data_IF_752693773316
#
_entry.id   IF_752693773316
#
_cell.length_a   1.000
_cell.length_b   1.000
_cell.length_c   1.000
_cell.angle_alpha   90.00
_cell.angle_beta   90.00
_cell.angle_gamma   90.00
#
_symmetry.space_group_name_H-M   'P 1'
#
loop_
_entity.id
_entity.type
_entity.pdbx_description
1 polymer ?
#
# COMPACT_ATOMS: atom_id res chain seq x y z
N UNK A 1 7.90 22.92 -12.34
CA UNK A 1 7.69 21.27 -12.60
C UNK A 1 6.43 21.33 -13.29
N UNK A 2 6.59 20.63 -14.08
CA UNK A 2 4.97 20.12 -15.18
C UNK A 2 4.23 18.55 -13.95
N UNK A 3 3.05 18.99 -13.84
CA UNK A 3 2.57 17.94 -12.91
C UNK A 3 2.25 16.67 -13.50
N UNK A 4 2.98 15.68 -13.35
CA UNK A 4 2.65 14.08 -14.16
C UNK A 4 1.22 13.79 -13.72
N UNK A 5 0.48 13.91 -14.78
CA UNK A 5 -0.96 13.41 -14.48
C UNK A 5 -1.58 12.14 -14.59
N UNK A 6 -0.83 11.46 -15.24
CA UNK A 6 -1.10 9.80 -15.17
C UNK A 6 -0.44 9.42 -14.21
N UNK A 7 0.67 9.62 -13.37
CA UNK A 7 0.52 9.56 -12.28
C UNK A 7 -0.18 9.26 -10.92
N UNK A 8 -0.93 11.03 -10.85
CA UNK A 8 -1.92 11.36 -10.18
C UNK A 8 -3.15 10.62 -10.47
N UNK A 9 -3.40 10.19 -11.77
CA UNK A 9 -4.57 9.32 -11.94
C UNK A 9 -4.06 7.81 -11.20
N UNK A 10 -3.25 7.08 -11.49
CA UNK A 10 -2.48 5.88 -11.43
C UNK A 10 -3.02 5.98 -9.50
N UNK A 11 -2.36 7.24 -9.45
CA UNK A 11 -2.49 7.05 -7.52
C UNK A 11 -4.45 7.22 -6.71
N UNK A 12 -4.82 7.68 -7.56
CA UNK A 12 -6.26 8.33 -7.18
C UNK A 12 -6.98 6.62 -7.66
N UNK A 13 -6.83 5.91 -9.22
CA UNK A 13 -7.55 4.58 -8.96
C UNK A 13 -6.96 4.05 -8.21
N UNK A 14 -5.63 3.90 -7.72
CA UNK A 14 -4.77 2.24 -6.84
C UNK A 14 -6.15 2.78 -5.48
N UNK A 15 -5.99 3.98 -4.94
CA UNK A 15 -6.60 4.64 -3.39
C UNK A 15 -8.26 3.78 -3.99
N UNK A 16 -9.24 4.30 -4.88
CA UNK A 16 -10.55 3.69 -4.80
C UNK A 16 -10.27 2.40 -5.00
N UNK A 17 -9.15 1.04 -5.68
CA UNK A 17 -9.50 0.07 -5.76
C UNK A 17 -9.44 -0.49 -4.40
N UNK A 18 -8.71 0.47 -3.47
CA UNK A 18 -8.16 -0.05 -2.35
C UNK A 18 -9.26 -0.08 -1.37
N UNK A 19 -9.82 0.88 -1.50
CA UNK A 19 -11.09 1.25 -0.01
C UNK A 19 -12.30 0.99 -0.97
N UNK A 20 -12.65 0.73 -2.01
CA UNK A 20 -13.83 0.22 -2.49
C UNK A 20 -13.95 -1.00 -3.41
N UNK A 21 -12.93 -1.59 -3.15
CA UNK A 21 -12.47 -3.22 -4.14
C UNK A 21 -11.79 -4.20 -2.46
N UNK A 22 -10.82 -3.58 -2.28
CA UNK A 22 -10.22 -4.86 -1.64
C UNK A 22 -10.60 -5.02 -0.35
N UNK A 23 -11.01 -3.73 0.89
CA UNK A 23 -11.24 -3.57 1.79
C UNK A 23 -12.97 -4.13 1.95
N UNK A 24 -13.56 -3.87 0.77
CA UNK A 24 -15.18 -4.05 0.18
C UNK A 24 -15.15 -6.07 0.58
N UNK A 25 -14.12 -6.89 -0.28
CA UNK A 25 -14.02 -8.35 -0.54
C UNK A 25 -13.73 -8.75 0.89
N UNK A 26 -12.52 -8.08 1.20
CA UNK A 26 -11.81 -9.09 2.87
C UNK A 26 -12.65 -8.27 3.91
N UNK A 27 -13.64 -7.34 3.95
CA UNK A 27 -14.55 -7.33 5.26
C UNK A 27 -15.62 -7.68 5.00
N UNK A 28 -16.33 -7.18 3.98
CA UNK A 28 -18.41 -7.59 3.52
C UNK A 28 -18.47 -8.21 3.06
N UNK A 29 -17.79 -9.00 1.90
CA UNK A 29 -18.18 -9.67 0.67
C UNK A 29 -17.12 -10.52 0.11
N UNK A 30 -16.37 -11.34 0.83
CA UNK A 30 -15.40 -12.07 0.55
C UNK A 30 -15.92 -13.03 -0.80
N UNK A 31 -15.30 -12.81 -1.67
CA UNK A 31 -14.90 -13.70 -2.94
C UNK A 31 -14.23 -14.97 -2.63
N UNK A 32 -14.89 -16.07 -3.32
CA UNK A 32 -14.29 -17.38 -3.61
C UNK A 32 -12.70 -17.40 -4.12
N UNK A 33 -11.50 -18.13 -3.41
CA UNK A 33 -10.07 -18.35 -4.36
C UNK A 33 -10.56 -19.03 -5.42
N UNK A 34 -9.67 -18.42 -6.60
CA UNK A 34 -8.48 -17.75 -6.15
C UNK A 34 -8.79 -16.46 -6.61
N UNK A 35 -9.88 -16.18 -6.92
CA UNK A 35 -10.30 -14.40 -7.26
C UNK A 35 -9.90 -13.17 -5.95
N UNK A 36 -9.67 -13.50 -4.82
CA UNK A 36 -9.71 -12.94 -3.39
C UNK A 36 -8.23 -12.81 -3.43
N UNK A 37 -7.05 -13.82 -3.63
CA UNK A 37 -5.36 -13.82 -3.89
C UNK A 37 -5.42 -12.63 -5.10
N UNK A 38 -6.28 -12.98 -6.09
CA UNK A 38 -5.61 -12.04 -7.51
C UNK A 38 -5.95 -10.86 -7.13
N UNK A 39 -6.78 -10.32 -6.35
CA UNK A 39 -6.65 -8.50 -6.40
C UNK A 39 -5.65 -8.16 -5.53
N UNK A 40 -4.86 -9.37 -4.51
CA UNK A 40 -3.71 -8.41 -3.77
C UNK A 40 -2.64 -7.61 -4.45
N UNK A 41 -2.62 -7.06 -5.51
CA UNK A 41 -1.61 -6.32 -6.24
C UNK A 41 -1.05 -4.67 -5.52
N UNK A 42 -2.29 -4.76 -4.77
CA UNK A 42 -2.71 -2.98 -4.60
C UNK A 42 -1.39 -2.02 -3.87
N UNK A 43 -0.70 -3.09 -2.93
CA UNK A 43 0.14 -2.59 -2.01
C UNK A 43 1.69 -2.50 -3.36
N UNK A 44 2.32 -3.45 -3.64
CA UNK A 44 3.44 -3.26 -4.05
C UNK A 44 3.20 -2.23 -5.66
N UNK A 45 1.84 -1.73 -5.97
CA UNK A 45 1.79 -1.08 -6.89
C UNK A 45 1.88 0.60 -6.08
N UNK A 46 1.16 0.66 -4.73
CA UNK A 46 1.31 1.90 -4.21
C UNK A 46 2.33 2.64 -3.77
N UNK A 47 3.29 1.43 -3.63
CA UNK A 47 4.60 1.73 -2.84
C UNK A 47 6.06 2.41 -4.25
N UNK A 48 5.33 1.39 -5.25
CA UNK A 48 5.87 1.91 -6.80
C UNK A 48 5.67 3.20 -7.36
N UNK A 49 4.27 3.61 -7.15
CA UNK A 49 3.56 4.86 -7.61
C UNK A 49 4.45 5.88 -6.45
N UNK A 50 4.61 5.77 -4.71
CA UNK A 50 4.79 6.69 -3.98
C UNK A 50 6.61 6.73 -4.43
N UNK A 51 7.44 5.69 -5.10
CA UNK A 51 9.02 5.82 -4.88
C UNK A 51 8.74 6.79 -6.66
N UNK A 52 8.14 6.74 -7.66
CA UNK A 52 7.73 7.23 -8.82
C UNK A 52 7.64 8.99 -8.42
N UNK A 53 6.61 9.05 -7.56
CA UNK A 53 6.49 10.56 -7.24
C UNK A 53 7.50 10.86 -6.80
N UNK A 54 8.55 10.54 -6.11
CA UNK A 54 9.65 10.94 -5.56
C UNK A 54 10.57 11.40 -6.16
N UNK A 55 11.24 10.51 -7.23
CA UNK A 55 11.65 10.74 -8.56
C UNK A 55 11.69 12.10 -9.39
N UNK A 56 10.17 12.44 -9.18
CA UNK A 56 10.29 13.53 -9.72
C UNK A 56 9.83 14.50 -8.62
N UNK A 57 9.93 14.98 -7.60
CA UNK A 57 9.91 15.89 -6.83
C UNK A 57 11.46 16.62 -6.71
N UNK A 58 11.43 17.72 -5.90
CA UNK A 58 12.28 18.93 -6.08
C UNK A 58 13.18 17.71 -4.73
N UNK A 59 14.76 18.04 -4.80
CA UNK A 59 15.62 17.70 -3.53
C UNK A 59 15.18 19.04 -2.73
N UNK A 60 14.80 18.43 -1.54
CA UNK A 60 14.54 18.92 0.02
C UNK A 60 15.59 18.02 0.73
N UNK A 61 16.30 19.08 1.96
CA UNK A 61 17.44 18.47 2.50
C UNK A 61 16.27 17.37 3.56
N UNK A 62 17.32 16.20 4.09
CA UNK A 62 16.77 15.07 4.86
C UNK A 62 15.69 15.86 5.32
N UNK A 63 15.95 16.65 6.45
CA UNK A 63 14.88 16.85 7.83
C UNK A 63 13.95 17.42 7.11
N UNK A 64 14.10 18.33 6.24
CA UNK A 64 12.55 18.97 5.72
C UNK A 64 11.96 17.62 5.08
N UNK A 65 12.71 16.91 4.31
CA UNK A 65 11.51 15.77 3.70
C UNK A 65 11.21 14.72 4.85
N UNK A 66 11.21 14.59 5.89
CA UNK A 66 11.25 13.70 6.79
C UNK A 66 9.89 14.27 7.89
N UNK A 67 9.72 15.68 8.19
CA UNK A 67 9.53 16.95 9.22
C UNK A 67 7.80 16.33 7.86
N UNK A 68 8.09 17.06 6.90
CA UNK A 68 6.98 17.28 5.77
C UNK A 68 6.27 15.57 6.02
N UNK A 69 6.57 14.31 5.90
CA UNK A 69 6.05 13.26 5.93
C UNK A 69 5.84 13.40 7.19
N UNK A 70 5.92 13.06 8.17
CA UNK A 70 5.47 12.79 9.45
C UNK A 70 4.12 14.50 9.34
N UNK A 71 4.08 15.31 9.15
CA UNK A 71 3.07 15.91 9.56
C UNK A 71 1.97 15.26 8.21
N UNK A 72 2.20 15.00 6.61
CA UNK A 72 1.28 14.32 6.49
C UNK A 72 0.57 13.14 6.44
N UNK A 73 1.10 12.07 7.49
CA UNK A 73 0.95 11.43 7.53
C UNK A 73 0.57 10.83 8.95
N UNK A 74 1.10 11.56 9.69
CA UNK A 74 0.92 11.07 11.29
C UNK A 74 -0.56 12.07 11.92
N UNK A 75 -0.44 13.31 11.13
CA UNK A 75 -1.01 14.33 11.96
C UNK A 75 -2.50 13.70 11.55
N UNK A 76 -2.74 13.28 10.14
CA UNK A 76 -4.44 12.99 9.93
C UNK A 76 -4.82 11.70 10.60
N UNK A 77 -4.00 10.73 10.74
CA UNK A 77 -3.78 9.69 11.77
C UNK A 77 -4.24 10.18 13.05
N UNK A 78 -3.30 11.27 13.89
CA UNK A 78 -3.86 11.67 15.26
C UNK A 78 -5.49 12.06 15.34
N UNK A 79 -5.95 12.77 14.61
CA UNK A 79 -6.98 13.53 14.82
C UNK A 79 -8.09 12.76 13.80
N UNK A 80 -7.51 11.38 13.11
CA UNK A 80 -8.52 10.15 12.98
C UNK A 80 -8.71 9.10 14.21
N UNK A 81 -7.41 9.13 14.75
CA UNK A 81 -7.80 8.08 16.74
C UNK A 81 -8.66 9.17 17.36
N UNK A 82 -8.48 10.47 17.31
CA UNK A 82 -9.53 11.17 18.46
C UNK A 82 -10.70 11.63 17.94
N UNK A 83 -10.89 11.03 16.66
CA UNK A 83 -12.30 10.99 15.53
C UNK A 83 -12.65 9.48 16.58
N UNK A 84 -12.27 8.52 16.25
CA UNK A 84 -12.76 7.33 16.59
C UNK A 84 -12.86 6.67 18.25
N UNK A 85 -12.14 7.60 18.83
CA UNK A 85 -11.88 7.82 20.73
C UNK A 85 -13.58 7.94 20.75
N UNK A 86 -14.02 9.29 20.02
CA UNK A 86 -15.05 9.55 20.51
C UNK A 86 -16.36 8.90 19.71
N UNK A 87 -16.15 8.12 18.53
CA UNK A 87 -16.81 7.20 17.98
C UNK A 87 -17.39 5.97 18.70
N UNK A 88 -16.25 5.46 19.19
CA UNK A 88 -16.00 4.29 19.97
C UNK A 88 -16.73 4.52 21.44
N UNK A 89 -16.74 5.59 22.42
CA UNK A 89 -17.03 5.98 23.48
C UNK A 89 -18.94 6.30 22.94
N UNK A 90 -19.67 6.65 21.76
CA UNK A 90 -20.35 6.75 21.93
C UNK A 90 -21.33 5.55 21.64
N UNK A 91 -20.15 4.41 20.44
CA UNK A 91 -21.39 3.19 20.77
C UNK A 91 -21.20 2.06 21.37
N UNK A 92 -20.36 2.55 21.82
CA UNK A 92 -20.23 1.59 23.47
C UNK A 92 -21.24 1.21 23.72
N UNK A 93 -22.35 2.02 23.99
CA UNK A 93 -23.41 1.83 25.28
C UNK A 93 -24.75 0.92 24.12
N UNK A 94 -24.65 0.80 22.73
CA UNK A 94 -25.85 0.39 21.92
C UNK A 94 -24.92 -1.01 21.27
N UNK A 95 -24.35 -0.61 21.26
CA UNK A 95 -22.91 -2.23 20.92
C UNK A 95 -21.81 -2.75 21.61
N UNK A 96 -22.67 -3.35 22.94
CA UNK A 96 -21.36 -3.78 23.72
C UNK A 96 -20.66 -4.94 22.90
N UNK A 97 -21.49 -5.56 22.56
CA UNK A 97 -20.76 -6.76 21.76
C UNK A 97 -19.70 -6.97 21.23
N UNK A 98 -19.48 -5.79 20.45
CA UNK A 98 -18.37 -4.90 19.31
C UNK A 98 -17.61 -4.72 19.54
N UNK A 99 -17.47 -3.95 20.98
CA UNK A 99 -16.35 -3.05 21.35
C UNK A 99 -15.67 -3.58 22.54
N UNK A 100 -14.51 -4.70 22.82
CA UNK A 100 -14.02 -4.89 23.98
C UNK A 100 -13.34 -3.54 24.62
N UNK A 101 -13.19 -3.16 25.32
CA UNK A 101 -13.16 -2.28 26.27
C UNK A 101 -11.27 -2.41 26.03
N UNK A 102 -11.29 -0.71 25.30
CA UNK A 102 -9.46 -1.11 25.34
C UNK A 102 -9.05 -0.27 26.49
N UNK A 103 -7.74 -0.74 26.35
CA UNK A 103 -6.78 -0.24 27.77
C UNK A 103 -6.03 0.71 27.40
N UNK A 104 -5.23 0.72 28.55
CA UNK A 104 -4.22 2.04 27.76
C UNK A 104 -2.75 1.66 27.92
N UNK A 105 -2.45 0.45 27.63
CA UNK A 105 -1.51 -0.69 26.68
C UNK A 105 -2.39 -0.44 25.35
N UNK A 106 -3.71 -0.87 24.98
CA UNK A 106 -4.10 -0.97 23.62
C UNK A 106 -3.99 0.41 23.28
N UNK A 107 -4.20 1.44 24.20
CA UNK A 107 -4.34 3.38 23.01
C UNK A 107 -2.62 3.34 22.62
N UNK A 108 -1.61 3.01 23.64
CA UNK A 108 -0.21 3.41 23.38
C UNK A 108 0.18 2.52 21.74
N UNK A 109 -0.22 1.28 21.98
CA UNK A 109 0.10 0.07 20.81
C UNK A 109 -0.85 1.05 19.49
N UNK A 110 -1.72 1.50 19.05
CA UNK A 110 -2.72 2.73 18.36
C UNK A 110 -1.64 3.27 18.27
N UNK A 111 -1.00 4.10 19.03
CA UNK A 111 -0.17 5.56 18.71
C UNK A 111 1.22 5.21 18.46
N UNK A 112 1.68 4.24 18.92
CA UNK A 112 3.45 3.52 18.65
C UNK A 112 3.22 2.89 17.20
N UNK A 113 1.94 2.01 16.82
CA UNK A 113 2.19 1.36 15.83
C UNK A 113 1.36 1.50 14.63
N UNK A 114 0.32 1.95 15.18
CA UNK A 114 -1.08 2.48 14.08
C UNK A 114 -1.92 1.25 14.49
N UNK A 115 -1.86 0.10 14.79
CA UNK A 115 -2.55 -1.35 14.65
C UNK A 115 -3.09 -1.59 16.26
N UNK A 116 -4.47 -2.16 16.41
CA UNK A 116 -5.61 -2.32 17.00
C UNK A 116 -6.17 -3.73 17.01
N UNK A 117 -6.17 -4.74 17.29
CA UNK A 117 -6.54 -6.19 16.95
C UNK A 117 -7.92 -6.07 17.39
N UNK A 118 -8.38 -5.15 18.37
CA UNK A 118 -9.65 -5.44 18.86
C UNK A 118 -10.45 -4.34 18.54
N UNK A 119 -9.86 -3.22 17.36
CA UNK A 119 -11.33 -2.58 17.21
C UNK A 119 -11.78 -3.30 15.64
N UNK A 120 -12.83 -3.37 15.17
CA UNK A 120 -12.92 -4.22 13.92
C UNK A 120 -12.77 -3.14 12.59
N UNK A 121 -12.37 -3.63 11.65
CA UNK A 121 -11.97 -3.37 10.65
C UNK A 121 -10.23 -2.43 10.52
N UNK A 122 -9.95 -2.07 11.51
CA UNK A 122 -8.92 -1.76 12.03
C UNK A 122 -7.64 -2.35 11.40
N UNK A 123 -7.21 -3.52 11.11
CA UNK A 123 -6.38 -3.82 10.65
C UNK A 123 -5.52 -3.20 9.64
N UNK A 124 -5.95 -2.76 8.82
CA UNK A 124 -5.57 -1.68 7.33
C UNK A 124 -3.96 -0.75 7.91
N UNK A 125 -4.40 -0.27 9.13
CA UNK A 125 -3.37 0.45 9.53
C UNK A 125 -2.00 0.34 9.73
N UNK A 126 -1.58 -1.14 9.67
CA UNK A 126 -0.36 -1.54 9.39
C UNK A 126 0.98 -1.20 8.27
N UNK A 127 0.00 -0.73 7.15
CA UNK A 127 0.75 -0.42 6.09
C UNK A 127 1.11 1.44 6.65
N UNK A 128 0.70 1.99 7.65
CA UNK A 128 0.99 3.56 8.05
C UNK A 128 2.29 3.64 8.27
N UNK A 129 2.88 2.91 9.41
CA UNK A 129 3.94 2.54 9.74
C UNK A 129 5.08 1.85 8.82
N UNK A 130 4.48 1.05 7.45
CA UNK A 130 5.22 0.12 6.90
C UNK A 130 5.90 1.28 5.72
N UNK A 131 4.76 2.40 5.76
CA UNK A 131 5.18 3.71 4.25
C UNK A 131 5.49 4.57 4.67
N UNK A 132 5.78 4.94 6.18
CA UNK A 132 6.08 6.28 6.89
C UNK A 132 7.78 5.13 6.89
N UNK A 133 8.33 4.37 7.35
CA UNK A 133 9.65 3.51 7.49
C UNK A 133 10.00 4.19 6.03
N UNK A 134 9.48 3.37 5.08
CA UNK A 134 9.71 3.16 3.90
C UNK A 134 10.61 4.23 2.75
N UNK A 135 9.58 5.76 3.20
CA UNK A 135 9.37 7.20 2.55
C UNK A 135 10.65 7.65 3.32
N UNK A 136 10.71 7.27 4.96
CA UNK A 136 11.66 7.68 5.00
C UNK A 136 13.35 7.59 5.13
N UNK A 137 12.92 5.91 4.83
CA UNK A 137 14.62 5.38 4.38
C UNK A 137 15.24 6.38 3.12
N UNK A 138 14.48 6.69 2.12
CA UNK A 138 14.80 7.35 0.74
C UNK A 138 15.82 8.80 1.13
N UNK A 139 15.74 9.26 1.83
CA UNK A 139 16.24 10.54 2.11
C UNK A 139 18.45 9.78 2.57
N UNK A 140 17.91 8.55 3.14
CA UNK A 140 19.39 7.89 3.85
C UNK A 140 19.19 7.07 2.31
N UNK A 141 18.90 6.77 2.09
CA UNK A 141 19.27 6.05 0.73
C UNK A 141 20.22 6.83 -0.14
N UNK A 142 19.34 8.36 -0.81
CA UNK A 142 20.32 9.08 -1.23
C UNK A 142 21.79 9.65 -0.64
N UNK A 143 21.75 10.12 0.63
CA UNK A 143 22.81 10.28 1.49
C UNK A 143 24.13 9.35 0.70
N UNK A 144 23.63 7.98 0.89
CA UNK A 144 24.27 6.58 0.79
C UNK A 144 25.08 6.08 -0.76
N UNK A 145 23.74 6.95 -1.57
CA UNK A 145 24.26 6.35 -3.28
C UNK A 145 25.45 7.40 -3.31
N UNK A 146 26.17 8.25 -2.71
CA UNK A 146 27.18 8.97 -2.43
C UNK A 146 28.81 7.86 -2.85
N UNK A 147 28.34 6.65 -2.30
CA UNK A 147 29.02 5.61 -1.68
C UNK A 147 28.91 4.51 -2.92
N UNK A 148 27.55 4.15 -2.45
CA UNK A 148 26.63 2.81 -3.09
C UNK A 148 25.84 3.65 -4.07
N UNK A 149 26.04 3.36 -5.98
CA UNK A 149 24.47 3.51 -6.47
C UNK A 149 23.61 3.02 -6.02
N UNK A 150 22.21 3.40 -6.27
CA UNK A 150 20.86 2.77 -5.88
C UNK A 150 20.27 1.83 -6.38
N UNK A 151 20.83 1.64 -7.42
CA UNK A 151 20.66 0.29 -8.35
C UNK A 151 21.28 -0.63 -7.12
N UNK A 152 22.57 -0.86 -7.10
CA UNK A 152 23.41 -1.32 -6.63
C UNK A 152 22.30 -1.83 -4.55
N UNK A 153 21.89 -0.47 -3.96
CA UNK A 153 21.15 -0.74 -3.21
C UNK A 153 19.82 -1.45 -3.31
N UNK A 154 19.40 -1.38 -4.24
CA UNK A 154 17.89 -2.31 -4.62
C UNK A 154 18.48 -3.63 -4.89
N UNK A 155 19.71 -3.93 -5.34
CA UNK A 155 20.05 -5.06 -5.40
C UNK A 155 20.57 -5.62 -3.92
N UNK A 156 21.14 -5.05 -3.38
CA UNK A 156 20.81 -5.60 -1.48
C UNK A 156 19.97 -5.66 -0.98
N UNK A 157 18.59 -4.68 -1.36
CA UNK A 157 17.61 -4.86 -0.56
C UNK A 157 16.89 -6.39 -0.60
N UNK A 158 17.15 -6.60 -2.58
CA UNK A 158 16.10 -8.26 -3.06
C UNK A 158 17.39 -9.13 -2.01
N UNK A 159 18.58 -8.95 -2.32
CA UNK A 159 19.18 -10.40 -1.55
C UNK A 159 19.53 -10.10 0.08
N UNK A 160 18.98 -9.02 0.16
CA UNK A 160 18.59 -9.03 2.38
C UNK A 160 17.27 -9.78 2.45
N UNK A 161 16.27 -9.15 1.16
CA UNK A 161 15.02 -9.91 1.90
C UNK A 161 14.98 -11.46 1.36
N UNK A 162 15.94 -12.03 0.83
CA UNK A 162 15.69 -13.52 0.21
C UNK A 162 16.43 -14.26 1.58
N UNK A 163 17.36 -12.83 2.02
CA UNK A 163 17.97 -13.93 3.20
C UNK A 163 17.48 -13.68 4.68
N UNK A 164 16.44 -12.60 4.96
CA UNK A 164 15.62 -12.38 6.22
C UNK A 164 14.33 -13.73 6.10
N UNK A 165 13.93 -14.43 4.86
CA UNK A 165 12.90 -15.41 4.75
C UNK A 165 14.07 -17.07 5.61
N UNK A 166 15.25 -16.60 6.15
CA UNK A 166 15.80 -17.69 6.59
C UNK A 166 15.78 -17.62 8.37
N UNK A 167 15.09 -16.51 8.58
CA UNK A 167 15.29 -15.87 9.88
C UNK A 167 14.00 -15.68 10.61
N UNK A 168 13.88 -16.20 11.74
CA UNK A 168 12.59 -15.90 12.78
C UNK A 168 12.23 -14.28 12.66
N UNK A 169 12.52 -13.79 12.09
CA UNK A 169 11.91 -12.17 12.09
C UNK A 169 10.55 -11.24 12.58
N UNK A 170 10.46 -10.37 12.80
CA UNK A 170 8.91 -9.83 13.22
C UNK A 170 8.55 -9.80 11.83
N UNK A 171 7.22 -10.12 11.66
CA UNK A 171 6.61 -9.64 10.37
C UNK A 171 6.66 -8.44 9.64
N UNK A 172 6.84 -7.19 10.53
CA UNK A 172 6.92 -5.78 9.49
C UNK A 172 8.04 -5.79 9.39
N UNK A 173 8.99 -6.65 9.70
CA UNK A 173 10.21 -6.46 8.64
C UNK A 173 10.45 -6.74 7.38
N UNK A 174 9.86 -8.19 7.15
CA UNK A 174 9.88 -8.71 6.04
C UNK A 174 8.74 -7.99 5.17
N UNK A 175 7.77 -7.44 5.64
CA UNK A 175 7.07 -5.85 4.86
C UNK A 175 7.19 -4.95 4.88
N UNK A 176 8.67 -4.48 5.42
CA UNK A 176 9.53 -3.01 5.36
C UNK A 176 10.41 -2.98 3.96
N UNK A 177 11.07 -4.67 3.97
CA UNK A 177 11.99 -4.12 3.27
C UNK A 177 11.53 -5.27 1.93
N UNK A 178 10.29 -5.70 2.07
CA UNK A 178 9.52 -5.96 0.73
C UNK A 178 9.17 -4.83 -0.49
N UNK A 179 8.42 -4.38 0.66
CA UNK A 179 7.59 -2.40 0.08
C UNK A 179 8.65 -1.82 -0.48
N UNK A 180 9.65 -1.64 0.03
CA UNK A 180 11.07 -0.83 -0.06
C UNK A 180 11.75 -1.38 -1.87
N UNK A 181 11.61 -2.49 -1.88
CA UNK A 181 11.90 -3.27 -3.64
C UNK A 181 11.45 -2.21 -4.14
N UNK A 182 9.95 -2.08 -3.95
CA UNK A 182 9.02 -1.65 -4.90
C UNK A 182 9.03 -0.35 -5.24
N UNK A 183 8.71 -0.02 -3.99
CA UNK A 183 9.26 1.72 -3.89
C UNK A 183 10.58 2.29 -4.83
N UNK A 184 11.99 1.37 -4.51
CA UNK A 184 13.33 2.16 -5.34
C UNK A 184 13.20 1.55 -6.51
N UNK A 185 12.00 0.33 -6.98
CA UNK A 185 11.70 0.21 -8.50
C UNK A 185 11.11 1.48 -9.14
N UNK A 186 9.84 1.68 -8.79
CA UNK A 186 9.69 3.02 -9.13
C UNK A 186 10.38 4.25 -8.83
N UNK A 187 10.78 4.65 -8.08
CA UNK A 187 12.09 5.56 -8.18
C UNK A 187 13.29 5.49 -8.49
N UNK A 188 14.03 4.46 -8.78
CA UNK A 188 14.64 4.05 -10.16
C UNK A 188 14.32 4.13 -11.50
N UNK A 189 13.20 3.28 -11.94
CA UNK A 189 12.48 3.32 -13.24
C UNK A 189 11.53 3.46 -13.83
N UNK A 190 11.27 4.55 -13.38
CA UNK A 190 10.21 5.16 -13.66
C UNK A 190 10.14 6.02 -14.97
N UNK A 191 9.22 5.85 -16.08
CA UNK A 191 9.81 6.10 -17.43
C UNK A 191 11.30 6.27 -17.67
N UNK A 192 12.07 5.12 -17.43
CA UNK A 192 13.46 4.79 -18.26
C UNK A 192 13.72 2.97 -18.48
N UNK A 193 12.63 2.30 -18.54
CA UNK A 193 12.72 1.08 -19.48
C UNK A 193 11.63 1.01 -20.63
N UNK A 194 12.40 0.21 -21.55
CA UNK A 194 11.42 -0.30 -22.51
C UNK A 194 10.65 -1.30 -22.36
N UNK A 195 8.98 -1.13 -23.30
CA UNK A 195 8.46 -2.30 -22.71
C UNK A 195 9.02 -3.77 -23.09
N UNK A 196 9.89 -3.90 -24.32
CA UNK A 196 11.06 -5.26 -24.25
C UNK A 196 11.80 -5.18 -23.35
N UNK A 197 12.26 -4.40 -22.41
CA UNK A 197 12.69 -4.97 -21.07
C UNK A 197 11.86 -5.02 -20.05
N UNK A 198 11.05 -4.57 -19.92
CA UNK A 198 9.61 -4.58 -18.76
C UNK A 198 9.32 -6.27 -18.55
N UNK A 199 8.94 -6.61 -19.99
CA UNK A 199 8.28 -7.97 -20.47
C UNK A 199 9.63 -9.06 -20.71
N UNK A 200 10.88 -8.87 -20.29
CA UNK A 200 11.73 -9.53 -20.34
C UNK A 200 12.43 -9.66 -18.89
N UNK A 201 11.89 -8.95 -17.93
CA UNK A 201 12.35 -8.83 -16.37
C UNK A 201 10.73 -9.64 -15.98
N UNK A 202 9.38 -9.53 -16.55
CA UNK A 202 8.52 -9.42 -16.25
C UNK A 202 8.21 -11.44 -16.49
N UNK A 203 8.74 -12.20 -17.35
CA UNK A 203 8.96 -13.12 -18.05
C UNK A 203 8.58 -14.36 -16.55
N UNK A 204 10.14 -14.47 -16.32
CA UNK A 204 10.16 -15.42 -15.08
C UNK A 204 8.99 -15.37 -13.56
N UNK A 205 9.32 -14.07 -12.94
CA UNK A 205 8.19 -14.25 -11.93
C UNK A 205 6.94 -14.21 -12.55
N UNK A 206 6.46 -13.45 -13.72
CA UNK A 206 4.52 -14.28 -13.94
C UNK A 206 4.85 -15.97 -14.19
N UNK A 207 5.98 -16.84 -14.62
CA UNK A 207 5.65 -17.76 -14.94
C UNK A 207 5.45 -18.43 -14.17
N UNK A 208 6.48 -18.59 -12.73
CA UNK A 208 6.58 -18.48 -11.13
C UNK A 208 5.16 -18.39 -10.57
N UNK A 209 4.42 -16.96 -10.76
CA UNK A 209 3.44 -16.61 -10.24
C UNK A 209 1.82 -17.51 -10.70
N UNK A 210 2.22 -17.54 -11.99
CA UNK A 210 1.24 -18.68 -12.81
C UNK A 210 1.35 -20.29 -11.81
N UNK A 211 2.57 -20.60 -11.83
CA UNK A 211 2.77 -22.04 -11.36
C UNK A 211 2.25 -22.06 -10.18
N UNK A 212 2.68 -21.00 -9.35
CA UNK A 212 2.18 -21.04 -8.19
C UNK A 212 0.55 -20.98 -7.59
N UNK A 213 0.15 -20.23 -8.74
CA UNK A 213 -1.44 -20.36 -8.59
C UNK A 213 -2.00 -21.47 -9.64
N UNK A 214 -1.67 -22.49 -10.35
CA UNK A 214 -1.68 -23.67 -10.75
C UNK A 214 -1.29 -24.57 -9.66
N UNK A 215 -0.51 -24.74 -9.01
CA UNK A 215 -0.13 -25.28 -8.12
C UNK A 215 -1.08 -25.42 -6.81
N UNK A 216 -1.57 -24.14 -6.09
CA UNK A 216 -2.19 -24.15 -5.25
C UNK A 216 -0.76 -23.57 -4.20
N UNK A 217 0.09 -23.58 -4.51
CA UNK A 217 1.27 -22.93 -3.71
C UNK A 217 0.82 -21.70 -2.74
N UNK A 218 0.42 -20.62 -3.91
CA UNK A 218 0.41 -19.21 -3.36
C UNK A 218 -1.66 -18.79 -2.78
N UNK A 219 -2.26 -20.16 -2.59
CA UNK A 219 -3.91 -19.39 -2.13
C UNK A 219 -3.76 -19.99 -0.80
N UNK A 220 -4.44 -19.60 0.15
CA UNK A 220 -4.56 -17.66 -0.39
C UNK A 220 -3.28 -16.83 -0.07
N UNK A 221 -3.54 -15.90 -1.30
CA UNK A 221 -2.22 -14.67 -1.23
C UNK A 221 -1.91 -14.28 0.13
N UNK A 222 -2.88 -14.30 0.89
CA UNK A 222 -2.82 -13.08 1.83
C UNK A 222 -2.05 -13.76 3.11
N UNK A 223 -1.91 -14.82 3.19
CA UNK A 223 -0.64 -15.72 4.40
C UNK A 223 0.75 -15.77 3.71
N UNK A 224 1.03 -15.30 2.15
CA UNK A 224 2.32 -14.96 1.75
C UNK A 224 2.29 -13.74 1.78
N UNK A 225 1.33 -12.86 1.78
CA UNK A 225 1.41 -10.68 1.84
C UNK A 225 2.03 -11.03 3.47
N UNK A 226 1.66 -11.71 4.50
CA UNK A 226 1.56 -11.66 6.24
C UNK A 226 2.15 -13.00 6.59
N UNK A 227 3.32 -12.95 6.69
CA UNK A 227 4.57 -12.00 6.45
C UNK A 227 4.83 -11.96 4.84
N UNK A 228 5.27 -10.99 4.14
CA UNK A 228 5.58 -11.12 3.17
C UNK A 228 6.89 -11.77 2.84
N UNK A 229 6.57 -12.60 1.72
CA UNK A 229 7.49 -13.77 1.31
C UNK A 229 7.92 -13.39 -0.30
N UNK A 230 8.49 -15.01 -0.60
CA UNK A 230 8.86 -14.65 -1.67
C UNK A 230 8.26 -14.89 -3.11
N UNK A 231 6.82 -15.31 -2.72
CA UNK A 231 5.81 -15.77 -3.70
C UNK A 231 4.89 -14.34 -3.87
N UNK A 232 5.13 -13.70 -2.66
CA UNK A 232 4.54 -12.06 -2.29
C UNK A 232 5.66 -11.39 -3.18
N UNK A 233 6.45 -11.04 -3.37
CA UNK A 233 7.45 -10.51 -4.10
C UNK A 233 7.20 -10.73 -5.26
N UNK A 234 7.45 -12.18 -5.97
CA UNK A 234 7.24 -12.47 -7.34
C UNK A 234 5.71 -11.69 -7.75
N UNK A 235 4.77 -12.16 -7.00
CA UNK A 235 3.69 -11.76 -7.76
C UNK A 235 3.46 -10.42 -7.71
N UNK A 236 3.50 -9.39 -6.53
CA UNK A 236 3.94 -8.35 -6.95
C UNK A 236 4.63 -7.20 -8.08
N UNK A 237 5.56 -8.17 -8.52
CA UNK A 237 6.25 -7.87 -8.97
C UNK A 237 5.94 -8.04 -10.88
N UNK A 238 5.33 -9.36 -10.66
CA UNK A 238 4.90 -9.55 -12.04
C UNK A 238 3.28 -8.57 -12.28
N UNK A 239 2.63 -8.27 -11.50
CA UNK A 239 1.86 -7.26 -11.44
C UNK A 239 1.97 -5.90 -11.84
N UNK A 240 3.15 -5.43 -11.46
CA UNK A 240 3.83 -3.93 -11.40
C UNK A 240 4.31 -4.36 -12.79
N UNK A 241 4.73 -4.96 -13.51
CA UNK A 241 5.84 -4.78 -14.43
C UNK A 241 4.14 -4.85 -15.70
N UNK A 242 3.37 -5.90 -15.37
CA UNK A 242 1.97 -5.56 -16.13
C UNK A 242 1.36 -4.36 -16.31
N UNK A 243 1.18 -3.58 -15.31
CA UNK A 243 0.93 -2.44 -15.23
C UNK A 243 1.81 -1.05 -15.59
N UNK A 244 3.38 -1.34 -15.42
CA UNK A 244 4.06 -0.42 -16.67
C UNK A 244 3.67 -0.69 -17.81
N UNK A 245 3.49 -1.91 -18.58
CA UNK A 245 3.39 -1.95 -19.63
C UNK A 245 1.89 -0.64 -20.04
N UNK A 246 0.88 -1.32 -19.39
CA UNK A 246 -0.44 -0.97 -19.71
C UNK A 246 0.02 1.14 -19.35
N UNK A 247 0.77 1.53 -18.34
CA UNK A 247 1.25 2.91 -18.33
C UNK A 247 1.70 3.22 -19.45
N UNK A 248 2.89 2.82 -20.08
CA UNK A 248 3.37 2.94 -21.00
C UNK A 248 2.29 3.51 -22.55
N UNK A 249 1.74 2.41 -22.97
CA UNK A 249 0.25 2.16 -23.15
C UNK A 249 -0.42 3.47 -23.48
N UNK A 250 -1.18 3.86 -21.93
CA UNK A 250 -2.09 5.27 -21.50
C UNK A 250 -1.24 6.36 -21.88
N UNK A 251 0.29 6.70 -21.92
CA UNK A 251 1.11 7.72 -21.93
C UNK A 251 0.73 8.17 -23.57
N UNK A 252 0.61 7.22 -24.12
CA UNK A 252 0.55 7.34 -25.79
C UNK A 252 -0.80 8.09 -25.75
N UNK A 253 -1.70 8.39 -25.03
CA UNK A 253 -3.44 8.47 -25.17
C UNK A 253 -3.57 9.79 -24.32
N UNK A 254 -2.60 11.00 -24.44
CA UNK A 254 -3.03 11.58 -23.63
C UNK A 254 -3.84 12.55 -23.46
N UNK A 255 -5.30 12.74 -24.32
CA UNK A 255 -6.15 13.42 -24.48
C UNK A 255 -6.93 12.29 -23.36
N UNK A 256 -6.97 10.81 -23.59
CA UNK A 256 -7.76 10.30 -22.67
C UNK A 256 -7.42 10.45 -21.07
N UNK A 257 -6.13 10.75 -20.77
CA UNK A 257 -5.31 11.03 -19.52
C UNK A 257 -5.82 11.97 -18.81
N UNK A 258 -5.59 13.28 -19.86
CA UNK A 258 -6.03 14.62 -19.34
C UNK A 258 -7.24 14.59 -19.05
N UNK A 259 -8.58 13.76 -19.60
CA UNK A 259 -10.02 13.68 -19.49
C UNK A 259 -9.94 12.95 -18.32
N UNK A 260 -9.24 11.77 -17.71
CA UNK A 260 -9.55 11.24 -16.44
C UNK A 260 -9.20 12.39 -15.28
N UNK A 261 -7.91 12.76 -15.95
CA UNK A 261 -7.22 13.87 -14.60
C UNK A 261 -7.98 15.11 -14.08
N UNK A 262 -8.97 15.50 -15.37
CA UNK A 262 -10.16 16.32 -14.99
C UNK A 262 -11.42 15.88 -14.08
N UNK A 263 -11.48 14.58 -14.18
CA UNK A 263 -12.67 14.03 -13.48
C UNK A 263 -12.77 14.59 -11.91
N UNK A 264 -13.70 15.30 -11.40
CA UNK A 264 -13.37 15.43 -10.03
C UNK A 264 -13.85 14.61 -8.78
N UNK A 265 -13.93 13.42 -9.22
CA UNK A 265 -14.08 12.02 -8.47
C UNK A 265 -12.09 11.83 -8.06
N UNK A 266 -12.14 11.61 -9.17
CA UNK A 266 -10.11 11.46 -9.33
C UNK A 266 -9.41 12.45 -8.72
N UNK A 267 -9.82 13.75 -9.06
CA UNK A 267 -8.91 15.16 -8.27
C UNK A 267 -9.54 14.79 -6.42
N UNK A 268 -10.06 14.45 -6.25
CA UNK A 268 -10.61 14.36 -4.69
C UNK A 268 -9.71 13.43 -4.42
N UNK A 269 -9.77 12.32 -5.05
CA UNK A 269 -9.18 11.05 -5.01
C UNK A 269 -7.56 11.43 -4.47
N UNK A 270 -7.07 11.78 -5.77
CA UNK A 270 -6.17 12.49 -5.73
C UNK A 270 -5.14 13.31 -4.12
N UNK A 271 -5.58 14.44 -3.95
CA UNK A 271 -5.83 14.85 -2.75
C UNK A 271 -6.13 14.41 -1.58
N UNK A 272 -7.12 14.32 -1.55
CA UNK A 272 -8.22 13.71 0.22
C UNK A 272 -7.76 11.49 -0.08
N UNK A 273 -7.31 11.02 -0.70
CA UNK A 273 -7.46 9.94 -1.00
C UNK A 273 -6.52 8.69 0.46
N UNK A 274 -5.90 9.22 1.08
CA UNK A 274 -5.37 9.05 2.37
C UNK A 274 -6.71 9.39 3.59
N UNK A 275 -6.74 10.33 3.32
CA UNK A 275 -7.74 11.07 4.54
C UNK A 275 -9.12 9.93 4.49
N UNK A 276 -9.73 9.69 3.11
CA UNK A 276 -10.51 8.86 2.74
C UNK A 276 -10.12 7.19 3.10
N UNK A 277 -9.00 6.83 2.94
CA UNK A 277 -8.42 5.52 3.38
C UNK A 277 -8.48 5.36 4.45
N UNK A 278 -7.76 6.21 5.69
CA UNK A 278 -8.08 6.36 7.18
C UNK A 278 -9.31 6.14 7.44
N UNK A 279 -10.42 6.36 6.85
CA UNK A 279 -11.89 6.94 7.49
C UNK A 279 -13.11 5.69 7.14
N UNK A 280 -12.42 5.11 6.50
CA UNK A 280 -13.38 4.12 5.45
C UNK A 280 -13.82 3.22 6.80
N UNK A 281 -12.94 2.67 7.91
CA UNK A 281 -13.35 2.11 9.16
C UNK A 281 -14.78 2.35 9.36
N UNK A 282 -14.85 3.61 10.03
CA UNK A 282 -15.99 4.31 10.10
C UNK A 282 -17.45 4.07 9.08
N UNK A 283 -17.27 3.74 7.85
CA UNK A 283 -18.23 3.51 6.46
C UNK A 283 -18.28 1.74 7.12
N UNK A 284 -17.68 1.11 7.12
CA UNK A 284 -17.47 -0.45 7.29
C UNK A 284 -17.99 -0.55 8.54
N UNK A 285 -18.35 0.04 9.28
CA UNK A 285 -18.48 -0.59 10.65
C UNK A 285 -19.88 -0.19 10.88
N UNK A 286 -20.97 0.90 9.93
CA UNK A 286 -21.81 1.59 9.76
C UNK A 286 -22.82 0.70 8.88
N UNK A 287 -21.88 0.31 8.02
CA UNK A 287 -22.47 -0.81 6.78
C UNK A 287 -22.40 -2.13 6.83
N UNK A 288 -21.43 -3.03 8.36
CA UNK A 288 -21.92 -4.13 8.81
C UNK A 288 -23.24 -4.09 10.06
N UNK A 289 -23.44 -2.63 10.79
CA UNK A 289 -24.34 -2.82 11.36
C UNK A 289 -25.70 -2.78 10.60
N UNK A 290 -25.92 -1.79 9.48
CA UNK A 290 -27.08 -2.18 8.83
C UNK A 290 -27.25 -2.94 8.00
N UNK A 291 -26.50 -3.94 7.69
CA UNK A 291 -26.69 -5.15 6.64
C UNK A 291 -27.09 -6.31 7.76
N UNK A 292 -26.19 -6.53 9.28
CA UNK A 292 -26.64 -7.69 10.14
C UNK A 292 -28.31 -7.08 10.68
N UNK A 293 -28.64 -6.09 10.98
CA UNK A 293 -29.78 -5.56 11.08
C UNK A 293 -31.24 -6.25 10.21
N UNK A 294 -30.37 -6.41 8.40
CA UNK A 294 -31.51 -6.80 7.74
C UNK A 294 -31.31 -8.31 7.32
N UNK A 295 -30.65 -8.91 8.18
CA UNK A 295 -30.25 -10.03 7.85
C UNK A 295 -30.43 -11.32 9.26
N UNK A 296 -30.73 -10.73 10.36
CA UNK A 296 -31.38 -11.19 10.84
C UNK A 296 -32.91 -10.62 11.32
#
# INVERSE_FOLDING_TARGET
MKRDILLDVGRSLIMIYIVCCIHVVYWLFPLSEPWQSLLLFEMPFIFLISGASQSLARCKGLWAMIINRMKRVILPLYVFLAVMAVFYAMVQPFCPAVTERLTVHDILKILATGGCDKIPYYGYTWFISTYLVVTCLLPIERKLSRWIPLSWQLTVNVLLFAAIQLLPLPMEIDGMVCYNIFFLLGYLYYRKLRVRTILLAASLPTLLTAYGFLSGAVIPMQDHKFPADLWFLCFGFTAICWWSILYTFLEKHEGAVNYLGSIQLIQLWNTRGYTIYIYQTISAFIVSMVTRSWID
#
